data_IF_594464988615
#
_entry.id   IF_594464988615
#
_cell.length_a   1.000
_cell.length_b   1.000
_cell.length_c   1.000
_cell.angle_alpha   90.00
_cell.angle_beta   90.00
_cell.angle_gamma   90.00
#
_symmetry.space_group_name_H-M   'P 1'
#
loop_
_entity.id
_entity.type
_entity.pdbx_description
1 polymer ?
#
# COMPACT_ATOMS: atom_id res chain seq x y z
N UNK A 1 -21.31 5.29 10.56
CA UNK A 1 -21.14 5.02 8.99
C UNK A 1 -19.89 6.30 8.10
N UNK A 2 -19.26 5.80 7.46
CA UNK A 2 -18.63 6.69 6.78
C UNK A 2 -19.28 7.58 6.60
N UNK A 3 -18.27 9.27 6.24
CA UNK A 3 -19.07 10.36 6.02
C UNK A 3 -18.28 10.44 4.30
N UNK A 4 -19.57 10.91 3.65
CA UNK A 4 -19.04 11.34 2.27
C UNK A 4 -17.89 12.18 1.72
N UNK A 5 -17.22 12.46 2.74
CA UNK A 5 -16.22 13.73 2.85
C UNK A 5 -15.00 12.56 3.14
N UNK A 6 -15.19 11.65 3.76
CA UNK A 6 -13.82 10.50 3.79
C UNK A 6 -13.87 9.88 2.30
N UNK A 7 -14.99 9.31 1.76
CA UNK A 7 -15.22 9.18 0.92
C UNK A 7 -15.05 9.45 -0.60
N UNK A 8 -14.96 10.59 -0.80
CA UNK A 8 -14.64 11.99 -2.19
C UNK A 8 -12.93 11.46 -1.82
N UNK A 9 -12.19 11.61 -0.74
CA UNK A 9 -10.98 11.29 -0.49
C UNK A 9 -10.73 10.27 -1.25
N UNK A 10 -10.97 9.39 -1.06
CA UNK A 10 -11.33 7.90 -2.00
C UNK A 10 -11.11 7.63 -2.74
N UNK A 11 -12.58 8.12 -3.38
CA UNK A 11 -13.00 8.53 -4.58
C UNK A 11 -12.13 8.89 -5.80
N UNK A 12 -10.71 10.22 -5.43
CA UNK A 12 -10.10 10.49 -6.20
C UNK A 12 -8.80 9.87 -6.13
N UNK A 13 -8.68 8.69 -5.74
CA UNK A 13 -7.85 7.75 -5.57
C UNK A 13 -6.28 8.29 -5.14
N UNK A 14 -6.09 9.31 -5.24
CA UNK A 14 -4.49 10.12 -4.84
C UNK A 14 -3.87 9.90 -4.10
N UNK A 15 -4.28 8.71 -2.83
CA UNK A 15 -3.14 8.14 -1.93
C UNK A 15 -3.87 6.70 -2.02
N UNK A 16 -2.41 5.62 -2.02
CA UNK A 16 -2.61 4.37 -1.02
C UNK A 16 -3.46 4.08 0.31
N UNK A 17 -4.47 3.46 -0.18
CA UNK A 17 -5.15 3.13 1.08
C UNK A 17 -4.45 2.61 2.17
N UNK A 18 -4.12 3.36 3.08
CA UNK A 18 -3.22 3.11 4.14
C UNK A 18 -3.40 1.16 4.91
N UNK A 19 -4.93 0.94 4.63
CA UNK A 19 -5.60 -0.35 5.08
C UNK A 19 -4.97 -1.25 4.06
N UNK A 20 -4.65 -1.11 2.81
CA UNK A 20 -4.12 -1.46 1.99
C UNK A 20 -2.75 -1.92 2.50
N UNK A 21 -1.95 -1.12 2.82
CA UNK A 21 -0.21 -0.82 3.17
C UNK A 21 -0.06 -1.66 4.23
N UNK A 22 -1.15 -1.51 4.77
CA UNK A 22 -1.32 -1.73 6.47
C UNK A 22 -1.52 -3.92 6.31
N UNK A 23 -1.83 -4.04 5.85
CA UNK A 23 -2.86 -5.55 5.39
C UNK A 23 -1.79 -6.19 4.29
N UNK A 24 -0.75 -5.58 3.59
CA UNK A 24 0.14 -6.13 2.83
C UNK A 24 1.84 -6.58 4.11
N UNK A 25 1.85 -5.84 5.55
CA UNK A 25 2.30 -6.23 6.27
C UNK A 25 2.18 -7.63 6.72
N UNK A 26 0.50 -7.73 6.91
CA UNK A 26 0.16 -8.95 7.84
C UNK A 26 0.32 -10.06 6.53
N UNK A 27 0.42 -9.88 5.47
CA UNK A 27 0.14 -10.87 4.74
C UNK A 27 1.48 -11.27 4.41
N UNK A 28 2.80 -10.13 4.05
CA UNK A 28 3.90 -10.77 4.60
C UNK A 28 4.58 -11.66 5.92
N UNK A 29 3.67 -11.43 6.53
CA UNK A 29 4.18 -12.26 7.63
C UNK A 29 3.16 -13.54 8.24
N UNK A 30 2.38 -13.73 7.42
CA UNK A 30 0.93 -14.63 7.59
C UNK A 30 0.11 -15.11 5.72
N UNK A 31 0.75 -15.72 5.21
CA UNK A 31 0.66 -15.74 4.15
C UNK A 31 -1.18 -16.19 3.83
N UNK A 32 -1.65 -15.78 3.07
CA UNK A 32 -3.17 -16.23 2.96
C UNK A 32 -3.35 -17.83 2.46
N UNK A 33 -2.49 -18.13 1.67
CA UNK A 33 -2.60 -18.86 0.84
C UNK A 33 -1.82 -20.51 1.87
N UNK A 34 -1.65 -20.03 3.19
CA UNK A 34 -1.47 -21.32 4.54
C UNK A 34 -2.35 -21.41 5.85
N UNK A 35 -2.29 -22.16 5.99
CA UNK A 35 -3.62 -22.05 7.33
C UNK A 35 -2.61 -21.77 8.46
N UNK A 36 -3.02 -21.02 9.55
CA UNK A 36 -2.37 -20.16 10.64
C UNK A 36 -2.99 -20.28 11.93
N UNK A 37 -2.83 -20.54 12.82
CA UNK A 37 -3.49 -20.68 14.02
C UNK A 37 -3.66 -19.36 14.31
N UNK A 38 -4.99 -19.32 14.76
CA UNK A 38 -5.30 -17.31 15.42
C UNK A 38 -4.85 -17.40 16.22
N UNK A 39 -3.46 -17.90 17.08
CA UNK A 39 -2.57 -17.15 18.11
C UNK A 39 -1.64 -16.72 16.67
N UNK A 40 -1.57 -17.35 15.78
CA UNK A 40 -0.38 -16.56 15.00
C UNK A 40 -0.78 -15.63 14.06
N UNK A 41 -2.25 -15.87 13.79
CA UNK A 41 -2.10 -14.21 12.90
C UNK A 41 -2.32 -13.39 13.81
N UNK A 42 -2.74 -13.24 14.96
CA UNK A 42 -2.86 -12.18 16.52
C UNK A 42 -1.34 -11.62 16.27
N UNK A 43 -0.47 -12.56 16.21
CA UNK A 43 0.60 -12.28 16.61
C UNK A 43 1.63 -11.33 15.11
N UNK A 44 0.77 -12.01 14.60
CA UNK A 44 1.56 -11.38 12.85
C UNK A 44 0.63 -9.98 12.57
N UNK A 45 -0.04 -9.91 13.33
CA UNK A 45 -1.37 -8.37 13.05
C UNK A 45 -0.48 -7.74 13.79
N UNK A 46 -0.19 -8.00 15.20
CA UNK A 46 0.98 -6.88 15.98
C UNK A 46 1.87 -6.54 15.56
N UNK A 47 2.39 -7.38 14.66
CA UNK A 47 4.17 -7.36 15.10
C UNK A 47 4.05 -5.65 13.20
N UNK A 48 2.99 -6.53 12.87
CA UNK A 48 2.36 -5.85 11.78
C UNK A 48 2.55 -4.55 11.49
N UNK A 49 1.52 -4.34 12.62
CA UNK A 49 1.25 -2.55 13.43
C UNK A 49 2.26 -2.24 13.86
N UNK A 50 3.33 -2.59 14.46
CA UNK A 50 4.39 -1.79 14.69
C UNK A 50 5.47 -1.82 13.76
N UNK A 51 5.80 -2.87 12.65
CA UNK A 51 6.90 -2.68 11.88
C UNK A 51 6.17 -1.28 10.70
N UNK A 52 4.89 -1.45 10.10
CA UNK A 52 4.11 -0.23 9.67
C UNK A 52 4.49 0.72 9.93
N UNK A 53 4.52 1.31 11.33
CA UNK A 53 4.66 2.27 11.94
C UNK A 53 5.98 2.51 12.11
N UNK A 54 7.09 1.95 12.68
CA UNK A 54 8.04 2.07 13.26
C UNK A 54 9.03 1.68 11.76
N UNK A 55 8.81 0.74 11.08
CA UNK A 55 9.96 -0.03 10.14
C UNK A 55 10.14 -1.16 11.38
N UNK A 56 11.30 -1.94 10.39
CA UNK A 56 11.95 -2.99 10.26
C UNK A 56 13.10 -2.92 11.67
N UNK A 57 13.80 -2.06 11.08
CA UNK A 57 15.17 -1.59 11.91
C UNK A 57 14.75 -1.74 13.40
N UNK A 58 13.73 -0.43 13.57
CA UNK A 58 13.51 0.22 15.00
C UNK A 58 12.74 -0.81 15.51
N UNK A 59 11.69 -1.75 15.10
CA UNK A 59 10.75 -2.48 15.71
C UNK A 59 11.53 -3.64 16.05
N UNK A 60 12.32 -4.29 15.31
CA UNK A 60 13.01 -5.55 15.46
C UNK A 60 13.87 -5.63 16.22
N UNK A 61 14.47 -4.56 16.30
CA UNK A 61 16.09 -4.05 17.32
C UNK A 61 15.56 -4.14 18.61
N UNK A 62 14.21 -3.47 18.82
CA UNK A 62 13.59 -2.89 20.33
C UNK A 62 12.86 -4.45 20.44
N UNK A 63 12.25 -5.41 19.87
CA UNK A 63 11.99 -6.61 20.00
C UNK A 63 12.98 -7.53 20.75
N UNK A 64 13.90 -7.84 20.00
CA UNK A 64 15.42 -8.54 20.11
C UNK A 64 15.72 -7.63 21.47
N UNK A 65 15.78 -6.99 21.92
CA UNK A 65 16.39 -6.17 23.30
C UNK A 65 15.02 -6.54 24.57
N UNK A 66 13.58 -6.39 23.82
CA UNK A 66 13.06 -7.27 25.18
C UNK A 66 12.90 -9.26 25.14
N UNK A 67 13.37 -9.15 24.43
CA UNK A 67 13.56 -10.97 24.63
C UNK A 67 14.88 -11.23 24.61
N UNK A 68 15.66 -10.30 25.52
CA UNK A 68 17.17 -10.16 25.88
C UNK A 68 18.23 -11.15 25.23
N UNK A 69 17.72 -10.98 23.45
CA UNK A 69 18.62 -11.41 22.68
C UNK A 69 19.30 -10.73 22.47
N UNK A 70 20.84 -10.72 23.09
CA UNK A 70 22.07 -9.92 23.23
C UNK A 70 22.64 -9.83 21.25
N UNK A 71 22.38 -10.47 20.65
CA UNK A 71 22.63 -10.30 18.59
C UNK A 71 22.56 -9.05 18.31
N UNK A 72 21.97 -8.37 18.54
CA UNK A 72 22.23 -7.11 17.68
C UNK A 72 23.63 -6.61 16.91
N UNK A 73 24.54 -7.54 16.14
CA UNK A 73 25.24 -7.17 16.04
C UNK A 73 25.43 -5.84 14.55
N UNK A 74 26.25 -5.27 14.56
CA UNK A 74 26.46 -4.60 13.32
C UNK A 74 25.90 -4.93 12.32
N UNK A 75 25.97 -5.69 11.63
CA UNK A 75 25.24 -6.95 10.88
C UNK A 75 23.94 -7.18 10.28
N UNK A 76 23.42 -7.31 11.42
CA UNK A 76 22.02 -7.62 11.99
C UNK A 76 21.46 -6.10 11.80
N UNK A 77 22.01 -5.22 12.56
CA UNK A 77 21.20 -3.37 12.40
C UNK A 77 21.46 -3.18 10.89
N UNK A 78 22.84 -3.41 9.84
CA UNK A 78 22.92 -3.12 8.15
C UNK A 78 21.64 -4.28 7.38
N UNK A 79 21.52 -5.14 7.87
CA UNK A 79 20.83 -5.71 7.41
C UNK A 79 19.21 -5.13 7.40
N UNK A 80 18.87 -5.87 8.55
CA UNK A 80 17.25 -4.62 8.83
C UNK A 80 17.15 -3.38 8.21
N UNK A 81 18.13 -2.57 7.92
CA UNK A 81 18.03 -1.26 7.01
C UNK A 81 18.22 -1.13 6.19
N UNK A 82 19.14 -2.01 5.35
CA UNK A 82 18.60 -2.45 3.83
C UNK A 82 17.29 -3.63 3.59
N UNK A 83 16.90 -4.19 4.20
CA UNK A 83 15.38 -4.13 4.28
C UNK A 83 14.36 -3.17 4.32
N UNK A 84 14.35 -2.17 5.47
CA UNK A 84 13.72 -1.15 4.92
C UNK A 84 13.93 -0.46 3.82
N UNK A 85 15.30 0.06 3.27
CA UNK A 85 15.00 0.89 2.04
C UNK A 85 14.69 -0.12 0.95
N UNK A 86 14.75 -1.42 0.94
CA UNK A 86 13.92 -2.53 -0.21
C UNK A 86 12.67 -2.00 -0.35
N UNK A 87 12.03 -1.90 0.94
CA UNK A 87 10.56 -1.67 0.61
C UNK A 87 10.27 -0.36 0.46
N UNK A 88 11.14 0.72 1.19
CA UNK A 88 10.77 2.16 0.29
C UNK A 88 10.89 2.34 -0.95
N UNK A 89 11.77 1.65 -1.46
CA UNK A 89 11.92 1.40 -3.06
C UNK A 89 10.84 1.09 -3.38
N UNK A 90 10.77 -0.12 -3.38
CA UNK A 90 9.32 -0.51 -3.92
C UNK A 90 8.18 -0.32 -3.72
N UNK A 91 7.81 0.70 -2.53
CA UNK A 91 6.49 1.28 -2.02
C UNK A 91 6.41 2.17 -3.33
N UNK A 92 7.72 3.25 -3.37
CA UNK A 92 7.93 4.52 -4.50
C UNK A 92 7.56 3.85 -6.23
N UNK A 93 8.37 2.79 -6.34
CA UNK A 93 7.96 2.02 -7.48
C UNK A 93 6.60 2.10 -7.77
N UNK A 94 5.91 1.49 -6.61
CA UNK A 94 4.35 0.49 -7.16
C UNK A 94 3.25 2.41 -7.02
N UNK A 95 3.75 3.28 -6.32
CA UNK A 95 3.21 4.47 -5.88
C UNK A 95 3.17 5.08 -7.21
N UNK A 96 4.43 5.15 -7.89
CA UNK A 96 4.63 5.88 -9.68
C UNK A 96 3.95 5.09 -10.71
N UNK A 97 3.78 3.66 -10.36
CA UNK A 97 3.48 2.76 -11.35
C UNK A 97 1.80 3.20 -10.91
N UNK A 98 0.87 3.30 -10.33
CA UNK A 98 0.05 3.51 -9.92
C UNK A 98 -0.88 4.79 -10.59
N UNK A 99 -0.03 5.34 -9.91
CA UNK A 99 0.14 7.28 -10.61
C UNK A 99 0.57 7.33 -12.12
N UNK A 100 1.11 6.66 -12.79
CA UNK A 100 1.30 6.57 -13.77
C UNK A 100 -0.28 6.09 -14.56
N UNK A 101 -0.80 4.95 -14.52
CA UNK A 101 -1.94 4.04 -14.28
C UNK A 101 -2.80 4.74 -14.80
N UNK A 102 -3.08 5.78 -13.80
CA UNK A 102 -4.13 6.91 -13.25
C UNK A 102 -3.96 7.59 -14.62
N UNK A 103 -2.95 8.35 -14.59
CA UNK A 103 -3.23 9.43 -16.01
C UNK A 103 -3.53 8.89 -16.66
N UNK A 104 -3.02 7.29 -17.48
CA UNK A 104 -3.23 7.08 -18.90
C UNK A 104 -5.07 6.74 -18.50
N UNK A 105 -5.63 6.34 -17.94
CA UNK A 105 -6.94 5.95 -17.13
C UNK A 105 -7.85 7.48 -17.76
N UNK A 106 -7.13 8.62 -16.89
CA UNK A 106 -7.92 9.81 -17.21
C UNK A 106 -7.97 10.43 -18.54
N UNK A 107 -6.72 10.31 -19.77
CA UNK A 107 -7.00 10.38 -20.53
C UNK A 107 -7.89 9.50 -21.87
N UNK A 108 -7.91 8.03 -21.54
CA UNK A 108 -8.60 7.39 -22.15
C UNK A 108 -9.84 7.75 -21.96
N UNK A 109 -10.19 8.34 -20.69
CA UNK A 109 -12.12 8.87 -20.32
C UNK A 109 -12.05 10.58 -20.53
N UNK A 110 -11.79 10.66 -20.50
CA UNK A 110 -11.85 12.22 -21.59
C UNK A 110 -11.25 12.17 -23.35
N UNK A 111 -10.49 11.10 -24.15
CA UNK A 111 -10.96 10.51 -24.93
C UNK A 111 -12.57 10.06 -25.52
N UNK A 112 -12.72 9.30 -24.25
CA UNK A 112 -14.43 9.08 -24.80
C UNK A 112 -15.37 9.96 -24.41
N UNK A 113 -15.31 10.62 -23.41
CA UNK A 113 -16.41 11.44 -23.73
C UNK A 113 -16.02 12.51 -25.03
N UNK A 114 -15.39 12.76 -25.21
CA UNK A 114 -15.02 14.16 -26.71
C UNK A 114 -15.49 13.04 -28.02
N UNK A 115 -15.33 11.83 -27.92
CA UNK A 115 -15.65 11.22 -29.21
C UNK A 115 -17.55 10.76 -28.71
N UNK A 116 -17.77 10.82 -27.95
CA UNK A 116 -19.45 10.97 -27.47
C UNK A 116 -19.86 12.32 -27.42
N UNK A 117 -19.45 13.59 -26.75
CA UNK A 117 -20.16 14.45 -27.47
C UNK A 117 -19.50 14.84 -29.00
N UNK A 118 -18.70 14.72 -29.91
CA UNK A 118 -18.34 14.66 -31.17
C UNK A 118 -19.61 14.26 -32.12
N UNK A 119 -20.26 12.87 -31.42
CA UNK A 119 -21.21 11.80 -32.19
C UNK A 119 -22.60 12.52 -31.83
N UNK A 120 -22.59 13.37 -30.42
CA UNK A 120 -23.88 13.94 -29.97
C UNK A 120 -24.31 15.21 -31.57
N UNK A 121 -22.91 16.26 -31.28
CA UNK A 121 -23.05 17.21 -32.33
C UNK A 121 -23.24 16.58 -34.16
N UNK A 122 -22.70 16.10 -34.18
CA UNK A 122 -23.33 15.45 -35.31
C UNK A 122 -24.35 14.52 -36.19
N UNK A 123 -25.16 14.47 -34.41
CA UNK A 123 -26.61 13.48 -34.74
C UNK A 123 -27.68 14.95 -35.02
N UNK A 124 -27.10 16.26 -34.05
CA UNK A 124 -28.23 17.21 -34.08
C UNK A 124 -27.93 18.02 -35.45
N UNK A 125 -27.08 17.86 -36.44
CA UNK A 125 -26.58 18.83 -37.41
C UNK A 125 -27.47 17.92 -38.55
N UNK A 126 -28.64 17.16 -38.41
CA UNK A 126 -28.79 16.44 -40.01
C UNK A 126 -30.72 16.41 -39.66
N UNK A 127 -30.97 17.02 -38.22
CA UNK A 127 -32.33 17.27 -38.25
C UNK A 127 -32.75 18.70 -38.30
#
# INVERSE_FOLDING_TARGET
>A
MCSDEVLSKVVDGRTTNPNESYHSYIWSLCPKTQFHSAKYVRCAASLAAILYNDGYQLSIIKLLRQCDVQSTTPACIRMLKLIDNQWLKEHKIKTKATQQNRRRQRILTEQRLNQQENYNYASEAFD
#
